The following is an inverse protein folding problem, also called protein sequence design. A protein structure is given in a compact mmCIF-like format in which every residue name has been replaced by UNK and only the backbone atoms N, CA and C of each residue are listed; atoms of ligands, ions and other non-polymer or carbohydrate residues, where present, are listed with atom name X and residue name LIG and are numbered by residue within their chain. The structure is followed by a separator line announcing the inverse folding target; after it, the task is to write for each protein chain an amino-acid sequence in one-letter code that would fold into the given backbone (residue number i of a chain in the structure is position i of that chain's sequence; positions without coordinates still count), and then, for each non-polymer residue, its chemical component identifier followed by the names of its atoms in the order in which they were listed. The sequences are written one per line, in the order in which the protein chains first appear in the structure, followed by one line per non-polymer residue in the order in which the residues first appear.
data_IF_650857122790
#
_entry.id   IF_650857122790
#
_cell.length_a   1.000
_cell.length_b   1.000
_cell.length_c   1.000
_cell.angle_alpha   90.00
_cell.angle_beta   90.00
_cell.angle_gamma   90.00
#
_symmetry.space_group_name_H-M   'P 1'
#
loop_
_entity.id
_entity.type
_entity.pdbx_description
1 polymer ?
#
# COMPACT_ATOMS: atom_id res chain seq x y z
N UNK A 1 -11.21 7.45 -16.19
CA UNK A 1 -11.17 9.37 -16.47
C UNK A 1 -12.25 10.23 -15.66
N UNK A 2 -12.16 10.94 -15.12
CA UNK A 2 -13.34 11.77 -14.52
C UNK A 2 -13.26 13.19 -14.12
N UNK A 3 -14.39 13.56 -14.03
CA UNK A 3 -13.98 15.14 -13.52
C UNK A 3 -13.57 15.62 -11.48
N UNK A 4 -13.07 16.28 -11.26
CA UNK A 4 -12.39 16.43 -9.41
C UNK A 4 -14.40 16.15 -9.20
N UNK A 5 -13.78 15.62 -7.91
CA UNK A 5 -15.10 15.15 -6.96
C UNK A 5 -16.15 14.37 -7.25
N UNK A 6 -15.95 13.90 -8.63
CA UNK A 6 -16.56 11.85 -9.07
C UNK A 6 -15.83 11.14 -8.23
N UNK A 7 -15.82 11.37 -7.04
CA UNK A 7 -15.85 9.70 -6.58
C UNK A 7 -14.49 8.98 -6.68
N UNK A 8 -13.41 9.00 -7.67
CA UNK A 8 -11.93 8.28 -7.89
C UNK A 8 -11.33 7.70 -6.68
N UNK A 9 -11.22 8.20 -5.89
CA UNK A 9 -10.26 8.89 -4.49
C UNK A 9 -11.00 8.05 -3.51
N UNK A 10 -12.13 7.99 -3.83
CA UNK A 10 -13.24 7.50 -2.80
C UNK A 10 -13.44 5.42 -2.92
N UNK A 11 -13.37 5.56 -4.52
CA UNK A 11 -13.04 4.53 -5.20
C UNK A 11 -12.27 3.43 -4.83
N UNK A 12 -11.09 4.14 -5.21
CA UNK A 12 -9.89 3.65 -4.87
C UNK A 12 -9.65 3.26 -3.58
N UNK A 13 -9.95 3.85 -2.65
CA UNK A 13 -9.77 3.82 -1.06
C UNK A 13 -10.78 2.47 -0.36
N UNK A 14 -11.78 2.58 -1.26
CA UNK A 14 -13.00 0.99 -0.60
C UNK A 14 -12.36 -0.27 -1.08
N UNK A 15 -11.41 0.11 -2.51
CA UNK A 15 -10.43 -1.52 -3.00
C UNK A 15 -9.69 -1.55 -1.68
N UNK A 16 -9.53 -0.87 -0.80
CA UNK A 16 -8.28 -1.69 0.02
C UNK A 16 -8.33 -0.97 1.45
N UNK A 17 -10.14 -1.24 1.48
CA UNK A 17 -10.86 -1.02 2.67
C UNK A 17 -10.29 0.15 3.51
N UNK A 18 -9.84 1.55 3.10
CA UNK A 18 -9.31 2.98 3.66
C UNK A 18 -10.64 3.36 3.78
N UNK A 19 -12.08 3.17 2.98
CA UNK A 19 -13.05 3.39 2.96
C UNK A 19 -14.09 2.52 3.30
N UNK A 20 -15.13 2.61 4.25
CA UNK A 20 -16.48 1.60 3.81
C UNK A 20 -17.33 2.45 2.87
N UNK A 21 -18.02 0.56 2.15
CA UNK A 21 -19.17 0.99 1.25
C UNK A 21 -20.12 0.90 1.95
N UNK A 22 -20.94 2.18 1.54
CA UNK A 22 -22.13 2.09 2.15
C UNK A 22 -23.33 0.99 1.86
N UNK A 23 -23.23 0.49 0.18
CA UNK A 23 -24.06 0.09 -0.10
C UNK A 23 -22.97 -0.84 -1.08
N UNK A 24 -23.66 -2.13 -1.68
CA UNK A 24 -23.23 -2.78 -2.90
C UNK A 24 -21.87 -4.22 -2.25
N UNK A 25 -21.32 -4.51 -3.10
CA UNK A 25 -20.34 -5.60 -2.87
C UNK A 25 -19.14 -4.75 -3.76
N UNK A 26 -18.06 -5.62 -3.40
CA UNK A 26 -16.61 -5.04 -3.64
C UNK A 26 -15.89 -6.66 -4.05
N UNK A 27 -14.91 -6.99 -5.51
CA UNK A 27 -14.61 -7.99 -4.48
C UNK A 27 -12.77 -8.13 -5.68
N UNK A 28 -12.06 -8.12 -5.04
CA UNK A 28 -10.73 -8.46 -5.22
C UNK A 28 -10.40 -9.79 -5.63
N UNK A 29 -9.72 -10.36 -6.80
CA UNK A 29 -9.77 -11.41 -6.87
C UNK A 29 -10.81 -12.49 -6.47
N UNK A 30 -11.66 -12.34 -6.89
CA UNK A 30 -12.69 -13.32 -6.54
C UNK A 30 -13.33 -13.02 -4.72
N UNK A 31 -12.31 -12.22 -4.43
CA UNK A 31 -12.38 -12.44 -2.44
C UNK A 31 -13.29 -11.06 -2.68
N UNK A 32 -14.56 -10.45 -1.42
CA UNK A 32 -14.99 -9.85 -0.64
C UNK A 32 -14.11 -9.02 -0.16
N UNK A 33 -14.02 -7.75 -0.61
CA UNK A 33 -13.39 -6.67 0.45
C UNK A 33 -13.67 -6.39 1.76
N UNK A 34 -13.16 -6.49 2.67
CA UNK A 34 -14.11 -6.00 4.06
C UNK A 34 -14.91 -6.64 4.79
N UNK A 35 -15.36 -7.63 4.09
CA UNK A 35 -16.89 -7.91 5.05
C UNK A 35 -16.59 -9.73 3.94
N UNK A 36 -17.03 -10.28 4.61
CA UNK A 36 -17.42 -12.13 4.65
C UNK A 36 -19.15 -11.96 4.98
N UNK A 37 -19.31 -12.81 3.70
CA UNK A 37 -20.87 -12.85 3.05
C UNK A 37 -21.24 -14.21 3.90
N UNK A 38 -22.29 -14.47 4.49
CA UNK A 38 -22.82 -15.61 5.18
C UNK A 38 -24.60 -15.69 4.65
N UNK A 39 -24.85 -16.30 3.75
CA UNK A 39 -26.51 -15.92 3.71
C UNK A 39 -26.76 -14.60 2.11
N UNK A 40 -27.43 -14.20 2.70
CA UNK A 40 -28.01 -12.71 2.33
C UNK A 40 -27.01 -11.45 2.83
N UNK A 41 -26.41 -11.96 4.62
CA UNK A 41 -25.63 -11.12 5.31
C UNK A 41 -24.37 -10.88 5.03
N UNK A 42 -23.72 -9.76 5.02
CA UNK A 42 -22.93 -8.99 5.28
C UNK A 42 -22.40 -8.93 6.56
N UNK A 43 -21.32 -9.40 7.14
CA UNK A 43 -20.29 -8.89 7.96
C UNK A 43 -19.27 -8.44 7.77
N UNK A 44 -18.90 -6.90 8.53
CA UNK A 44 -17.85 -6.47 8.53
C UNK A 44 -16.64 -7.17 8.97
N UNK A 45 -15.68 -7.54 8.18
CA UNK A 45 -14.05 -8.10 9.10
C UNK A 45 -13.39 -7.53 9.93
N UNK A 46 -12.91 -8.38 11.11
CA UNK A 46 -12.29 -7.09 11.69
C UNK A 46 -11.00 -6.73 11.44
N UNK A 47 -10.45 -5.47 12.09
CA UNK A 47 -9.49 -5.03 11.38
C UNK A 47 -7.99 -5.16 10.95
N UNK A 48 -7.87 -7.27 11.82
CA UNK A 48 -6.91 -8.01 11.58
C UNK A 48 -6.70 -8.57 10.53
N UNK A 49 -8.30 -9.08 10.05
CA UNK A 49 -8.34 -9.81 9.20
C UNK A 49 -8.25 -8.94 8.30
N UNK A 50 -8.90 -7.40 8.00
CA UNK A 50 -9.11 -6.44 6.99
C UNK A 50 -7.47 -6.20 6.58
N UNK A 51 -6.43 -5.82 8.04
CA UNK A 51 -4.67 -5.33 7.02
C UNK A 51 -4.33 -6.82 6.83
N UNK A 52 -4.60 -8.19 7.08
CA UNK A 52 -4.24 -9.44 6.72
C UNK A 52 -4.13 -9.25 5.09
N UNK A 53 -5.57 -8.93 4.57
CA UNK A 53 -5.41 -8.89 3.26
C UNK A 53 -4.83 -7.97 2.47
N UNK A 54 -5.24 -6.90 3.02
CA UNK A 54 -4.12 -5.55 2.65
C UNK A 54 -2.72 -6.09 2.50
N UNK A 55 -2.10 -6.65 2.54
CA UNK A 55 -0.59 -7.29 2.54
C UNK A 55 -0.59 -7.82 0.71
N UNK A 56 -1.92 -7.60 0.00
CA UNK A 56 -1.67 -8.33 -1.19
C UNK A 56 -1.80 -7.02 -1.85
N UNK A 57 -2.51 -5.45 -1.63
CA UNK A 57 -2.69 -5.28 -2.59
C UNK A 57 -1.92 -4.26 -2.21
N UNK A 58 -1.04 -3.34 -3.32
CA UNK A 58 -0.28 -1.98 -2.99
C UNK A 58 -0.83 -0.64 -3.63
N UNK A 59 -0.88 0.03 -3.00
CA UNK A 59 -1.44 1.64 -3.19
C UNK A 59 0.00 2.49 -3.35
N UNK A 60 -0.26 3.59 -4.20
CA UNK A 60 0.22 4.47 -4.47
C UNK A 60 -0.42 5.89 -4.48
N UNK A 61 -0.03 6.94 -3.56
CA UNK A 61 -0.57 7.83 -2.84
C UNK A 61 -0.12 8.79 -3.72
N UNK A 62 -0.63 10.32 -3.74
CA UNK A 62 -0.65 11.28 -4.59
C UNK A 62 0.32 12.46 -3.56
N UNK A 63 0.02 12.30 -2.25
CA UNK A 63 0.91 12.45 -1.02
C UNK A 63 2.35 11.26 -1.10
N UNK A 64 3.08 11.31 -0.63
CA UNK A 64 4.06 10.28 -1.16
C UNK A 64 4.21 9.41 0.26
N UNK A 65 3.73 9.38 1.39
CA UNK A 65 3.72 8.92 2.64
C UNK A 65 4.62 7.59 3.13
N UNK A 66 5.46 8.32 2.87
CA UNK A 66 7.15 7.98 3.23
C UNK A 66 7.42 8.90 4.60
N UNK A 67 7.67 7.40 5.25
CA UNK A 67 8.21 7.76 6.61
C UNK A 67 9.52 8.73 6.59
N UNK A 68 9.81 10.18 7.11
CA UNK A 68 10.66 10.59 6.65
C UNK A 68 11.93 10.39 7.76
N UNK A 69 11.59 9.66 9.02
CA UNK A 69 12.83 9.67 9.50
C UNK A 69 13.22 7.89 9.04
N UNK A 70 13.18 7.55 7.95
CA UNK A 70 13.95 6.25 7.73
C UNK A 70 14.26 6.60 6.07
N UNK A 71 15.20 6.13 5.87
CA UNK A 71 16.10 6.41 4.05
C UNK A 71 14.95 5.88 3.19
N UNK A 72 15.21 6.28 1.83
CA UNK A 72 14.60 5.47 0.83
C UNK A 72 14.57 3.42 1.04
N UNK A 73 15.43 3.29 1.30
CA UNK A 73 15.65 1.96 1.03
C UNK A 73 15.04 0.85 2.68
N UNK A 74 14.95 1.75 3.56
CA UNK A 74 14.45 1.94 4.93
C UNK A 74 12.87 1.97 4.40
N UNK A 75 12.24 2.48 3.96
CA UNK A 75 11.30 2.54 3.67
C UNK A 75 10.48 1.59 2.79
N UNK A 76 11.36 1.24 1.85
CA UNK A 76 11.05 -0.09 1.07
C UNK A 76 10.73 -1.25 1.72
N UNK A 77 11.33 -1.20 2.92
CA UNK A 77 12.09 -3.05 3.77
C UNK A 77 11.30 -2.89 4.72
N UNK A 78 10.56 -1.72 5.26
CA UNK A 78 9.50 -1.60 6.43
C UNK A 78 8.47 -2.81 6.59
N UNK A 79 7.48 -2.59 5.22
CA UNK A 79 6.62 -3.07 5.46
C UNK A 79 7.19 -4.88 5.08
N UNK A 80 8.10 -5.58 4.13
CA UNK A 80 8.32 -6.77 4.26
C UNK A 80 8.34 -7.50 5.84
N UNK A 81 9.66 -6.47 6.50
CA UNK A 81 9.89 -7.00 7.73
C UNK A 81 8.97 -7.04 8.86
N UNK A 82 7.95 -6.22 8.58
CA UNK A 82 7.03 -6.12 9.79
C UNK A 82 6.03 -6.53 9.91
N UNK A 83 5.16 -6.64 8.73
CA UNK A 83 4.32 -6.67 8.08
C UNK A 83 4.03 -8.58 7.74
N UNK A 84 5.25 -8.90 6.99
CA UNK A 84 5.68 -10.03 6.05
C UNK A 84 7.05 -11.12 7.11
N UNK A 85 7.16 -10.75 8.02
CA UNK A 85 8.00 -11.19 9.11
C UNK A 85 9.47 -11.62 8.04
N UNK A 86 10.06 -10.92 6.85
CA UNK A 86 10.92 -11.34 6.14
C UNK A 86 12.37 -10.52 7.12
N UNK A 87 13.08 -11.49 6.65
CA UNK A 87 14.73 -11.08 7.52
C UNK A 87 15.24 -9.66 7.11
N UNK A 88 15.75 -8.89 7.99
CA UNK A 88 16.50 -7.53 7.46
C UNK A 88 17.32 -7.80 6.53
N UNK A 89 17.84 -8.81 5.95
CA UNK A 89 18.72 -9.04 5.26
C UNK A 89 18.12 -9.27 3.74
N UNK A 90 16.84 -10.14 3.88
CA UNK A 90 16.32 -10.38 2.74
C UNK A 90 15.56 -9.09 2.10
N UNK A 91 14.90 -8.92 2.82
CA UNK A 91 14.29 -7.09 3.04
C UNK A 91 15.03 -6.67 2.46
N UNK A 92 16.16 -5.98 2.60
CA UNK A 92 17.25 -5.17 2.48
C UNK A 92 17.57 -5.52 1.09
N UNK A 93 18.31 -6.53 0.62
CA UNK A 93 18.41 -7.18 -0.97
C UNK A 93 17.23 -6.93 -2.00
N UNK A 94 15.82 -7.17 -1.79
CA UNK A 94 14.52 -7.05 -2.42
C UNK A 94 14.34 -5.38 -2.40
N UNK A 95 14.69 -4.56 -1.46
CA UNK A 95 14.51 -3.23 -1.46
C UNK A 95 15.37 -2.64 -2.05
N UNK A 96 16.75 -3.09 -2.53
CA UNK A 96 17.90 -2.77 -3.49
C UNK A 96 17.15 -2.80 -4.78
N UNK A 97 16.97 -4.02 -5.28
CA UNK A 97 16.73 -4.54 -6.56
C UNK A 97 15.37 -3.59 -6.91
N UNK A 98 14.37 -3.38 -6.39
CA UNK A 98 12.99 -2.46 -6.42
C UNK A 98 13.76 -0.81 -7.12
N UNK A 99 13.99 -0.22 -5.61
CA UNK A 99 14.84 0.89 -5.84
C UNK A 99 16.13 0.71 -7.53
N UNK A 100 16.35 -0.09 -7.34
CA UNK A 100 17.49 -0.34 -8.77
C UNK A 100 16.37 -0.58 -9.76
N UNK A 101 15.54 -0.91 -10.26
CA UNK A 101 14.26 -1.25 -11.18
C UNK A 101 13.56 0.23 -11.37
N UNK A 102 13.38 1.02 -10.53
CA UNK A 102 12.71 2.64 -10.27
C UNK A 102 14.01 3.67 -11.09
N UNK A 103 15.01 3.23 -11.19
CA UNK A 103 16.47 4.41 -11.43
C UNK A 103 16.40 5.18 -10.09
N UNK A 104 16.29 4.21 -8.82
CA UNK A 104 16.72 5.11 -7.13
C UNK A 104 17.97 4.51 -6.78
N UNK A 105 18.86 3.63 -7.65
CA UNK A 105 19.53 2.24 -6.79
C UNK A 105 20.82 3.20 -5.97
N UNK A 106 21.30 4.09 -5.95
CA UNK A 106 22.43 5.28 -6.12
C UNK A 106 21.78 6.60 -4.84
N UNK A 107 20.18 5.90 -4.78
CA UNK A 107 19.72 7.30 -3.55
C UNK A 107 18.93 6.34 -2.12
N UNK A 108 19.73 5.09 -2.04
CA UNK A 108 18.98 4.18 -1.50
C UNK A 108 19.11 4.84 -0.26
N UNK A 109 20.05 5.23 0.32
CA UNK A 109 20.68 5.89 1.38
C UNK A 109 19.95 7.43 1.77
N UNK A 110 18.96 8.12 0.93
CA UNK A 110 18.76 9.32 1.02
C UNK A 110 17.58 9.06 1.89
N UNK A 111 16.79 10.12 2.47
CA UNK A 111 15.89 10.65 3.62
C UNK A 111 15.15 11.37 2.31
N UNK A 112 13.51 11.25 2.62
CA UNK A 112 12.52 11.50 1.73
C UNK A 112 12.64 13.05 1.46
N UNK A 113 13.65 14.14 2.72
CA UNK A 113 13.66 15.16 2.40
C UNK A 113 14.74 15.61 1.20
N UNK A 114 15.77 14.42 1.14
CA UNK A 114 16.68 14.58 0.13
C UNK A 114 16.25 14.35 -1.01
N UNK A 115 15.32 13.65 -1.55
CA UNK A 115 14.39 13.12 -2.75
C UNK A 115 13.34 14.34 -3.39
N UNK A 116 13.20 14.75 -4.73
CA UNK A 116 12.45 15.27 -4.96
C UNK A 116 11.47 14.70 -5.38
N UNK A 117 9.98 15.18 -5.59
CA UNK A 117 9.06 14.89 -5.57
C UNK A 117 9.14 13.64 -6.38
N UNK A 118 9.16 13.68 -7.82
CA UNK A 118 9.65 12.88 -8.65
C UNK A 118 9.94 11.61 -7.85
N UNK A 119 10.96 11.46 -7.57
CA UNK A 119 11.65 10.42 -7.24
C UNK A 119 11.23 9.72 -5.78
N UNK A 120 10.49 10.78 -4.64
CA UNK A 120 9.72 10.24 -3.37
C UNK A 120 8.88 9.52 -4.27
N UNK A 121 7.54 9.55 -4.97
CA UNK A 121 6.83 9.15 -5.97
C UNK A 121 6.95 7.47 -6.46
N UNK A 122 8.14 7.38 -6.74
CA UNK A 122 9.39 5.85 -6.92
C UNK A 122 9.57 5.74 -5.76
N UNK A 123 9.73 5.62 -4.80
CA UNK A 123 10.15 4.96 -3.54
C UNK A 123 8.94 3.90 -2.79
#
# INVERSE_FOLDING_TARGET
IGPSGSGKSTFLRCINHLEKVNAGRLYVDGQLVGYRQKGDKLYELKDSEVALKRRDIGMVFQRFNLFPHMTAVENVMEAPVQVKGMSRAQARERAMQLLQRVGLGDKAGNYPSQLSGGQQQRV
#
